data_IF_525157178886
#
_entry.id   IF_525157178886
#
_cell.length_a   1.000
_cell.length_b   1.000
_cell.length_c   1.000
_cell.angle_alpha   90.00
_cell.angle_beta   90.00
_cell.angle_gamma   90.00
#
_symmetry.space_group_name_H-M   'P 1'
#
loop_
_entity.id
_entity.type
_entity.pdbx_description
1 polymer ?
#
# COMPACT_ATOMS: atom_id res chain seq x y z
N UNK A 1 -0.20 40.83 -7.90
CA UNK A 1 -0.43 39.72 -9.11
C UNK A 1 -1.43 39.40 -9.22
N UNK A 2 -2.12 39.19 -10.53
CA UNK A 2 -3.08 37.87 -10.62
C UNK A 2 -2.25 36.58 -11.06
N UNK A 3 -2.99 35.73 -10.77
CA UNK A 3 -3.04 34.26 -10.77
C UNK A 3 -2.02 33.67 -12.61
N UNK A 4 -2.39 34.64 -13.70
CA UNK A 4 -2.22 34.64 -14.86
C UNK A 4 -0.67 35.18 -15.41
N UNK A 5 -0.19 35.94 -13.86
CA UNK A 5 1.19 36.49 -14.26
C UNK A 5 1.92 35.51 -13.60
N UNK A 6 1.79 34.89 -12.23
CA UNK A 6 2.39 33.92 -12.33
C UNK A 6 3.22 33.04 -13.52
N UNK A 7 4.48 33.35 -13.59
CA UNK A 7 5.00 32.00 -14.36
C UNK A 7 4.96 30.81 -13.39
N UNK A 8 4.48 30.31 -13.93
CA UNK A 8 4.57 27.94 -13.27
C UNK A 8 5.69 27.96 -14.27
N UNK A 9 7.13 27.91 -13.75
CA UNK A 9 7.85 27.52 -13.68
C UNK A 9 7.52 25.90 -13.77
N UNK A 10 7.51 25.32 -14.61
CA UNK A 10 7.82 23.48 -15.09
C UNK A 10 8.38 23.25 -13.77
N UNK A 11 8.24 22.87 -13.03
CA UNK A 11 9.07 22.22 -11.84
C UNK A 11 9.23 20.92 -12.51
N UNK A 12 10.67 21.35 -13.20
CA UNK A 12 11.97 19.90 -13.31
C UNK A 12 11.46 19.38 -12.06
N UNK A 13 10.91 17.69 -12.38
CA UNK A 13 11.09 16.92 -11.17
C UNK A 13 12.25 15.94 -11.23
N UNK A 14 12.70 15.81 -10.05
CA UNK A 14 14.17 14.52 -9.85
C UNK A 14 13.20 13.31 -9.72
N UNK A 15 14.17 12.87 -10.83
CA UNK A 15 13.34 11.37 -10.77
C UNK A 15 14.21 10.43 -9.86
N UNK A 16 13.57 9.95 -8.78
CA UNK A 16 13.94 8.59 -7.67
C UNK A 16 14.90 7.86 -7.90
N UNK A 17 14.93 7.58 -9.47
CA UNK A 17 15.31 6.23 -10.13
C UNK A 17 14.73 5.02 -9.92
N UNK A 18 13.41 5.09 -9.06
CA UNK A 18 12.51 4.04 -8.91
C UNK A 18 11.29 4.23 -9.47
N UNK A 19 10.92 3.63 -10.61
CA UNK A 19 9.68 4.29 -11.61
C UNK A 19 8.38 3.44 -10.54
N UNK A 20 8.30 2.63 -9.99
CA UNK A 20 7.41 3.20 -9.16
C UNK A 20 6.64 3.97 -8.14
N UNK A 21 7.92 4.34 -7.27
CA UNK A 21 7.91 5.72 -6.33
C UNK A 21 7.62 6.61 -6.91
N UNK A 22 8.21 7.03 -8.31
CA UNK A 22 8.02 8.22 -9.01
C UNK A 22 6.68 8.41 -9.14
N UNK A 23 6.04 7.27 -9.87
CA UNK A 23 4.37 7.28 -10.09
C UNK A 23 3.54 7.79 -9.24
N UNK A 24 4.05 7.11 -7.92
CA UNK A 24 3.06 7.57 -6.38
C UNK A 24 3.20 9.09 -6.38
N UNK A 25 4.51 9.77 -6.49
CA UNK A 25 4.84 11.48 -6.36
C UNK A 25 4.43 11.78 -7.51
N UNK A 26 3.75 11.22 -8.03
CA UNK A 26 2.98 12.16 -9.46
C UNK A 26 4.21 12.53 -10.51
N UNK A 27 5.56 11.62 -10.59
CA UNK A 27 6.70 11.96 -12.13
C UNK A 27 8.30 12.30 -10.76
N UNK A 28 7.81 12.10 -9.85
CA UNK A 28 9.45 12.53 -9.41
C UNK A 28 9.11 13.34 -8.09
N UNK A 29 10.20 13.82 -7.57
CA UNK A 29 10.47 15.02 -5.97
C UNK A 29 10.58 16.10 -6.51
N UNK A 30 9.76 17.40 -6.01
CA UNK A 30 9.69 18.29 -6.21
C UNK A 30 10.82 19.60 -5.64
N UNK A 31 11.79 19.95 -6.43
CA UNK A 31 12.61 20.55 -5.45
C UNK A 31 11.89 21.61 -4.71
N UNK A 32 12.19 21.67 -3.49
CA UNK A 32 12.09 22.55 -2.32
C UNK A 32 10.59 21.94 -1.35
N UNK A 33 10.24 20.45 -2.08
CA UNK A 33 9.30 19.92 -1.05
C UNK A 33 9.55 19.33 0.15
N UNK A 34 8.46 18.97 1.24
CA UNK A 34 8.62 18.44 1.94
C UNK A 34 7.93 16.91 1.75
N UNK A 35 8.63 15.95 1.85
CA UNK A 35 7.88 14.76 2.23
C UNK A 35 7.89 13.98 2.82
N UNK A 36 6.80 13.51 3.65
CA UNK A 36 6.59 12.73 4.81
C UNK A 36 6.58 11.19 4.29
N UNK A 37 7.79 10.11 4.54
CA UNK A 37 7.11 8.83 4.56
C UNK A 37 7.20 8.18 5.86
N UNK A 38 5.65 7.82 5.86
CA UNK A 38 4.92 7.19 7.24
C UNK A 38 4.95 5.19 7.24
N UNK A 39 4.73 4.61 8.03
CA UNK A 39 4.56 3.16 8.14
C UNK A 39 5.18 2.81 9.26
N UNK A 40 4.94 1.37 9.62
CA UNK A 40 5.24 0.65 10.84
C UNK A 40 7.15 0.60 11.04
N UNK A 41 7.67 0.61 12.05
CA UNK A 41 8.79 0.21 12.30
C UNK A 41 9.35 -1.10 11.63
N UNK A 42 10.50 -1.09 10.72
CA UNK A 42 11.18 -1.99 10.16
C UNK A 42 10.19 -2.60 8.65
N UNK A 43 9.55 -2.00 8.18
CA UNK A 43 8.62 -1.66 6.83
C UNK A 43 9.38 -1.71 5.79
N UNK A 44 10.58 -0.76 6.06
CA UNK A 44 11.69 -0.62 4.99
C UNK A 44 11.65 1.13 4.09
N UNK A 45 11.36 1.60 5.39
CA UNK A 45 11.45 3.29 4.95
C UNK A 45 12.65 3.98 4.48
N UNK A 46 13.53 3.43 5.83
CA UNK A 46 15.21 3.88 5.68
C UNK A 46 15.74 3.03 4.56
N UNK A 47 15.52 1.72 4.27
CA UNK A 47 15.95 1.19 3.05
C UNK A 47 15.57 1.69 1.66
N UNK A 48 14.04 2.20 1.33
CA UNK A 48 13.62 2.90 0.53
C UNK A 48 14.47 4.45 0.57
N UNK A 49 14.31 5.19 1.00
CA UNK A 49 15.17 6.56 1.11
C UNK A 49 16.22 6.54 1.15
N UNK A 50 17.38 5.49 1.26
CA UNK A 50 18.83 5.51 1.29
C UNK A 50 18.88 4.70 -0.41
N UNK A 51 17.99 3.89 -1.00
CA UNK A 51 18.33 3.73 -2.18
C UNK A 51 17.83 5.13 -3.30
N UNK A 52 16.78 5.74 -3.23
CA UNK A 52 16.76 7.06 -3.63
C UNK A 52 17.59 7.95 -3.50
N UNK A 53 18.33 8.26 -1.89
CA UNK A 53 19.63 9.03 -2.08
C UNK A 53 21.08 8.48 -3.18
N UNK A 54 21.14 7.13 -3.26
CA UNK A 54 21.81 6.55 -3.89
C UNK A 54 21.73 6.43 -5.41
N UNK A 55 20.84 6.07 -5.94
CA UNK A 55 20.64 6.57 -7.03
C UNK A 55 20.78 8.11 -7.77
N UNK A 56 20.22 9.27 -6.99
CA UNK A 56 20.19 10.27 -7.30
C UNK A 56 21.55 10.66 -6.83
N UNK A 57 22.73 10.31 -6.41
CA UNK A 57 23.61 10.27 -6.19
C UNK A 57 24.76 9.96 -7.52
N UNK A 58 24.49 8.77 -7.77
CA UNK A 58 24.99 7.94 -8.87
C UNK A 58 24.79 8.54 -10.49
N UNK A 59 23.46 9.72 -10.11
CA UNK A 59 23.15 10.66 -11.07
C UNK A 59 23.96 11.71 -11.16
N UNK A 60 24.79 11.97 -10.37
CA UNK A 60 25.70 13.30 -9.94
C UNK A 60 24.89 14.58 -9.60
N UNK A 61 23.82 13.81 -8.62
CA UNK A 61 23.00 15.16 -7.74
C UNK A 61 23.42 14.74 -6.73
N UNK A 62 23.39 16.01 -5.45
CA UNK A 62 23.81 16.31 -4.50
C UNK A 62 22.53 15.93 -3.56
N UNK A 63 23.28 15.10 -2.48
CA UNK A 63 22.47 14.04 -1.62
C UNK A 63 23.31 14.64 -0.42
N UNK A 64 22.19 14.43 1.07
CA UNK A 64 22.84 14.20 1.73
C UNK A 64 21.87 13.06 2.92
N UNK A 65 22.32 12.27 3.72
CA UNK A 65 21.95 11.63 4.76
C UNK A 65 21.47 12.57 6.15
N UNK A 66 20.27 12.88 6.54
CA UNK A 66 20.39 13.06 8.20
C UNK A 66 20.18 11.99 9.00
N UNK A 67 21.05 11.11 9.87
CA UNK A 67 19.96 10.46 10.81
C UNK A 67 20.32 10.96 12.23
N UNK A 68 18.84 10.67 12.91
CA UNK A 68 18.86 10.91 14.46
C UNK A 68 18.73 9.78 15.25
N UNK A 69 18.60 8.38 14.22
CA UNK A 69 18.10 7.57 15.04
C UNK A 69 19.62 6.70 14.99
N UNK A 70 20.14 6.16 14.31
CA UNK A 70 21.14 5.58 13.57
C UNK A 70 22.77 5.98 13.68
N UNK A 71 23.84 5.42 14.25
CA UNK A 71 25.46 5.77 14.39
C UNK A 71 25.67 6.29 12.29
N UNK A 72 26.61 6.45 11.99
CA UNK A 72 26.85 6.37 10.97
C UNK A 72 27.87 5.16 10.69
N UNK A 73 28.09 4.06 11.42
CA UNK A 73 28.47 2.82 11.30
C UNK A 73 26.97 1.68 11.24
N UNK A 74 26.00 1.65 11.72
CA UNK A 74 25.52 0.92 11.41
C UNK A 74 24.86 1.70 9.73
N UNK A 75 24.43 2.71 9.42
CA UNK A 75 24.21 3.48 8.53
C UNK A 75 24.88 2.55 7.48
N UNK A 76 26.15 2.94 7.27
CA UNK A 76 27.14 1.92 6.23
C UNK A 76 27.13 0.44 6.18
N UNK A 77 26.73 -0.61 7.64
CA UNK A 77 26.56 -1.35 7.27
C UNK A 77 24.79 -1.80 6.45
N UNK A 78 24.07 -1.33 6.88
CA UNK A 78 22.83 -1.09 6.35
C UNK A 78 22.93 -0.93 4.63
N UNK A 79 23.83 0.17 4.24
CA UNK A 79 23.92 0.30 2.85
C UNK A 79 25.02 -0.16 2.24
N UNK A 80 25.69 -0.97 3.24
CA UNK A 80 26.51 -2.12 2.15
C UNK A 80 25.76 -3.44 1.75
N UNK A 81 24.71 -3.55 2.20
CA UNK A 81 24.16 -4.81 1.57
C UNK A 81 22.86 -4.27 0.39
N UNK A 82 22.33 -2.66 0.37
CA UNK A 82 22.10 -2.06 -0.63
C UNK A 82 23.23 -2.46 -2.18
N UNK A 83 23.11 -1.74 -3.24
CA UNK A 83 24.03 -1.21 -4.46
C UNK A 83 25.12 -0.51 -3.99
N UNK A 84 26.03 -0.68 -4.89
CA UNK A 84 26.97 -0.12 -4.51
C UNK A 84 26.92 1.66 -4.29
N UNK A 85 26.65 2.01 -4.85
CA UNK A 85 26.20 3.35 -4.99
C UNK A 85 25.87 3.89 -3.44
N UNK A 86 24.75 3.58 -2.76
CA UNK A 86 24.95 4.24 -1.19
C UNK A 86 26.19 4.24 -0.43
N UNK A 87 27.21 3.57 -0.67
CA UNK A 87 28.08 3.95 0.35
C UNK A 87 28.83 5.64 -0.18
N UNK A 88 28.75 5.46 -1.47
CA UNK A 88 28.89 7.40 -1.91
C UNK A 88 28.20 7.88 -0.89
N UNK A 89 27.14 8.08 -0.53
CA UNK A 89 26.22 9.07 0.04
C UNK A 89 26.51 9.89 1.60
N UNK A 90 26.81 11.29 1.33
CA UNK A 90 27.20 11.61 2.09
C UNK A 90 26.59 11.78 3.74
N UNK A 91 26.87 11.00 4.82
CA UNK A 91 26.02 11.16 5.93
C UNK A 91 26.32 12.23 7.45
N UNK A 92 25.84 12.52 7.85
CA UNK A 92 25.39 13.09 9.13
C UNK A 92 25.09 12.45 10.33
N UNK A 93 25.23 12.29 11.36
CA UNK A 93 24.45 11.61 12.95
C UNK A 93 24.42 12.87 13.44
N UNK A 94 22.92 13.39 14.01
CA UNK A 94 22.67 14.53 14.37
C UNK A 94 21.57 14.44 14.93
N UNK A 95 20.93 15.25 16.09
CA UNK A 95 19.66 14.66 17.16
C UNK A 95 19.38 16.66 16.74
N UNK A 96 20.43 17.60 16.99
CA UNK A 96 20.10 19.08 17.22
C UNK A 96 19.88 19.79 15.93
N UNK A 97 18.38 20.13 16.21
CA UNK A 97 17.71 20.68 14.83
C UNK A 97 18.54 21.86 13.91
N UNK A 98 19.23 22.56 14.99
CA UNK A 98 19.67 23.99 14.79
C UNK A 98 21.04 23.59 13.73
N UNK A 99 21.58 22.73 14.02
CA UNK A 99 23.01 22.24 13.43
C UNK A 99 22.48 21.37 12.18
N UNK A 100 21.82 20.54 12.44
CA UNK A 100 21.17 20.21 11.17
C UNK A 100 20.72 21.40 10.14
N UNK A 101 20.00 22.63 10.81
CA UNK A 101 19.80 23.87 9.29
C UNK A 101 20.84 24.17 8.84
N UNK A 102 21.73 24.54 9.82
CA UNK A 102 23.39 24.91 9.35
C UNK A 102 24.15 24.29 8.70
N UNK A 103 24.10 22.82 8.57
CA UNK A 103 24.66 22.07 7.85
C UNK A 103 23.83 22.15 6.27
N UNK A 104 22.86 22.16 6.41
CA UNK A 104 21.76 22.12 4.97
C UNK A 104 21.81 23.46 4.34
N UNK A 105 21.95 24.31 5.39
CA UNK A 105 22.40 25.72 4.17
C UNK A 105 23.93 25.87 4.22
N UNK A 106 24.30 25.42 4.78
CA UNK A 106 26.29 25.17 3.98
C UNK A 106 26.32 24.16 2.89
N UNK A 107 25.69 22.87 2.81
CA UNK A 107 26.01 22.26 1.70
C UNK A 107 25.33 22.14 0.91
N UNK A 108 23.66 22.59 1.33
CA UNK A 108 23.00 22.67 0.03
C UNK A 108 22.41 21.67 -1.27
N UNK A 109 22.17 20.78 -0.88
CA UNK A 109 22.25 19.32 -1.00
C UNK A 109 20.40 19.69 -1.91
N UNK A 110 20.29 18.83 -2.95
CA UNK A 110 19.47 18.88 -3.84
C UNK A 110 18.50 18.09 -3.17
N UNK A 111 18.52 17.11 -2.74
CA UNK A 111 17.82 15.70 -1.81
C UNK A 111 18.48 15.81 -0.64
N UNK A 112 17.48 15.97 0.55
CA UNK A 112 18.41 15.54 2.18
C UNK A 112 16.93 14.34 2.20
N UNK A 113 18.14 13.48 3.50
CA UNK A 113 16.60 12.64 3.75
C UNK A 113 16.84 13.14 5.38
N UNK A 114 16.03 13.01 6.24
CA UNK A 114 15.86 13.02 7.82
C UNK A 114 15.60 11.57 8.15
N UNK A 115 16.40 11.02 9.24
CA UNK A 115 15.64 9.95 9.74
C UNK A 115 15.92 9.83 11.08
N UNK A 116 15.13 10.14 12.05
CA UNK A 116 13.28 10.08 12.10
C UNK A 116 13.52 11.48 12.36
N UNK A 117 12.42 12.42 12.01
CA UNK A 117 11.36 13.38 12.37
C UNK A 117 11.47 13.65 13.54
N UNK A 118 11.31 12.45 14.37
CA UNK A 118 10.62 12.18 15.97
C UNK A 118 12.08 12.36 16.96
N UNK A 119 12.98 12.03 16.61
CA UNK A 119 14.20 11.89 17.43
C UNK A 119 15.25 12.93 17.19
N UNK A 120 15.14 14.28 16.06
CA UNK A 120 14.95 16.04 15.87
C UNK A 120 14.51 16.41 17.50
N UNK A 121 15.55 17.21 17.95
CA UNK A 121 15.09 18.16 19.04
C UNK A 121 15.27 19.55 18.05
N UNK A 122 14.62 20.75 18.99
CA UNK A 122 15.06 22.11 19.04
C UNK A 122 15.16 22.42 20.77
N UNK A 123 16.68 23.30 20.47
CA UNK A 123 16.85 23.35 22.29
C UNK A 123 15.95 24.89 22.24
N UNK A 124 15.01 25.32 21.61
CA UNK A 124 14.26 26.58 21.81
C UNK A 124 12.98 26.11 22.74
N UNK A 125 12.96 24.84 22.88
CA UNK A 125 11.83 24.21 23.23
C UNK A 125 11.99 23.49 24.25
N UNK A 126 11.48 23.65 25.45
CA UNK A 126 11.67 22.21 27.03
C UNK A 126 10.99 21.06 26.77
N UNK A 127 9.89 20.72 25.90
CA UNK A 127 9.99 19.83 25.54
C UNK A 127 10.16 18.75 24.83
N UNK A 128 10.46 17.25 25.05
CA UNK A 128 10.95 16.27 24.58
C UNK A 128 10.94 15.72 23.62
N UNK A 129 12.24 15.56 22.85
CA UNK A 129 12.26 15.42 21.64
C UNK A 129 10.72 13.74 21.63
N UNK A 130 10.19 13.68 20.09
CA UNK A 130 9.20 13.38 19.96
C UNK A 130 7.43 14.04 19.79
N UNK A 131 7.58 14.72 20.84
CA UNK A 131 6.36 15.09 21.45
C UNK A 131 5.79 16.43 20.06
N UNK A 132 4.30 16.25 20.36
CA UNK A 132 3.59 17.27 19.16
C UNK A 132 4.67 18.48 19.06
N UNK A 133 4.79 19.38 20.15
CA UNK A 133 5.48 20.87 20.19
C UNK A 133 6.80 20.80 19.19
N UNK A 134 7.81 19.74 19.59
CA UNK A 134 8.57 19.29 18.92
C UNK A 134 8.93 18.93 17.29
N UNK A 135 7.90 18.01 17.51
CA UNK A 135 7.78 17.30 15.69
C UNK A 135 7.12 18.37 14.92
N UNK A 136 6.46 19.47 15.76
CA UNK A 136 5.80 20.54 14.63
C UNK A 136 6.99 22.05 14.18
N UNK A 137 7.59 22.08 15.17
CA UNK A 137 8.55 22.91 14.91
C UNK A 137 9.84 22.47 14.27
N UNK A 138 10.03 21.05 14.52
CA UNK A 138 11.28 20.75 13.46
C UNK A 138 10.76 20.48 11.77
N UNK A 139 9.62 20.05 11.47
CA UNK A 139 9.18 20.23 10.55
C UNK A 139 8.71 21.66 10.32
N UNK A 140 8.29 22.29 10.69
CA UNK A 140 7.81 24.01 10.18
C UNK A 140 9.08 24.69 9.64
N UNK A 141 10.90 24.44 10.70
CA UNK A 141 11.69 25.16 10.09
C UNK A 141 12.80 24.20 9.21
N UNK A 142 12.20 23.08 9.03
CA UNK A 142 12.65 22.54 7.59
C UNK A 142 11.93 22.54 6.28
N UNK A 143 10.79 22.78 6.60
CA UNK A 143 9.79 23.15 5.42
C UNK A 143 10.26 24.57 5.06
N UNK A 144 10.47 25.92 6.12
CA UNK A 144 10.66 26.57 5.61
C UNK A 144 12.41 26.88 4.85
N UNK A 145 13.48 26.21 5.25
CA UNK A 145 14.30 26.31 4.90
C UNK A 145 14.31 25.71 3.09
N UNK A 146 13.97 24.35 2.81
CA UNK A 146 13.34 23.88 2.18
C UNK A 146 12.94 24.37 1.34
N UNK A 147 11.89 25.10 1.26
CA UNK A 147 11.00 25.94 0.39
C UNK A 147 11.92 26.96 -0.33
N UNK A 148 12.94 27.66 0.86
CA UNK A 148 14.10 29.07 0.64
C UNK A 148 15.06 28.02 -0.35
N UNK A 149 15.56 27.29 0.11
CA UNK A 149 17.09 27.22 -0.28
C UNK A 149 16.37 26.03 -1.85
N UNK A 150 15.41 25.53 -2.35
CA UNK A 150 14.76 24.63 -3.17
C UNK A 150 15.66 23.35 -2.38
N UNK A 151 15.72 22.91 -1.04
CA UNK A 151 16.23 21.59 -1.48
C UNK A 151 14.95 20.60 -0.93
N UNK A 152 14.90 19.61 -1.83
CA UNK A 152 13.85 18.71 -1.51
C UNK A 152 14.08 17.80 0.00
N UNK A 153 13.33 17.61 0.88
CA UNK A 153 13.52 16.86 2.16
C UNK A 153 12.30 15.63 2.01
N UNK A 154 12.87 14.80 2.57
CA UNK A 154 12.26 13.27 2.32
C UNK A 154 12.48 13.56 4.21
N UNK A 155 11.73 13.32 4.98
CA UNK A 155 11.56 13.19 6.32
C UNK A 155 10.84 11.75 6.72
N UNK A 156 11.70 11.06 7.18
CA UNK A 156 11.09 9.25 7.69
C UNK A 156 10.32 9.73 9.03
N UNK A 157 8.93 8.60 9.42
CA UNK A 157 8.32 9.19 10.36
C UNK A 157 7.71 7.68 10.77
N UNK A 158 7.14 7.07 12.03
CA UNK A 158 6.93 6.00 12.79
C UNK A 158 5.67 6.53 12.56
N UNK A 159 4.75 5.71 12.30
CA UNK A 159 3.31 5.58 12.38
C UNK A 159 2.80 4.51 13.91
N UNK A 160 1.89 4.76 15.04
CA UNK A 160 1.35 4.40 15.84
C UNK A 160 0.70 2.69 15.82
N UNK A 161 0.78 1.69 16.14
CA UNK A 161 -0.24 0.48 16.31
C UNK A 161 -1.60 0.90 15.62
N UNK A 162 -1.93 1.59 16.05
CA UNK A 162 -3.35 1.90 15.07
C UNK A 162 -3.69 2.70 13.50
N UNK A 163 -2.19 2.74 13.21
CA UNK A 163 -1.58 2.80 11.66
C UNK A 163 -1.87 4.56 11.62
N UNK A 164 -2.10 5.59 12.77
CA UNK A 164 -2.26 6.82 12.59
C UNK A 164 -0.21 7.08 12.94
N UNK A 165 -0.29 8.12 12.37
CA UNK A 165 1.32 8.59 12.16
C UNK A 165 1.84 9.19 13.82
N UNK A 166 2.95 8.29 14.14
CA UNK A 166 3.17 8.99 15.61
C UNK A 166 3.91 10.54 15.71
N UNK A 167 2.70 11.49 16.16
CA UNK A 167 3.41 12.48 16.13
C UNK A 167 1.58 13.13 15.02
N UNK A 168 1.60 14.56 15.55
CA UNK A 168 -0.10 14.99 15.42
C UNK A 168 -0.34 14.59 13.73
N UNK A 169 -1.23 14.43 13.27
CA UNK A 169 -2.08 14.83 12.27
C UNK A 169 -1.67 16.86 11.70
N UNK A 170 -0.87 17.08 12.77
CA UNK A 170 0.03 18.47 12.33
C UNK A 170 0.57 17.96 11.22
N UNK A 171 1.61 17.18 11.05
CA UNK A 171 2.64 17.24 9.81
C UNK A 171 2.17 16.65 8.99
N UNK A 172 0.96 16.03 8.86
CA UNK A 172 0.30 16.32 7.40
C UNK A 172 -0.18 17.57 7.20
N UNK A 173 -0.73 18.35 7.83
CA UNK A 173 -0.93 20.07 7.20
C UNK A 173 0.27 20.43 7.27
N UNK A 174 1.44 20.43 7.62
CA UNK A 174 2.67 20.67 7.34
C UNK A 174 3.02 20.76 5.72
N UNK A 175 3.32 19.15 5.51
CA UNK A 175 4.35 18.58 4.55
C UNK A 175 3.41 18.75 3.03
N UNK A 176 3.66 19.24 2.22
CA UNK A 176 3.64 18.94 0.85
C UNK A 176 2.98 17.61 0.12
N UNK A 177 3.80 16.76 0.83
CA UNK A 177 3.17 15.07 0.36
C UNK A 177 3.54 14.52 1.48
N UNK A 178 2.22 13.12 1.55
CA UNK A 178 2.15 12.18 2.60
C UNK A 178 2.28 10.73 1.67
N UNK A 179 3.38 10.20 1.61
CA UNK A 179 3.66 8.54 1.60
C UNK A 179 3.18 7.69 2.56
N UNK A 180 2.67 6.49 2.39
CA UNK A 180 2.02 6.12 3.43
C UNK A 180 2.69 4.46 2.99
N UNK A 181 3.72 3.55 3.89
CA UNK A 181 4.23 2.72 3.57
C UNK A 181 3.47 1.15 4.20
N UNK A 182 2.93 0.66 3.36
CA UNK A 182 2.15 -0.18 4.11
C UNK A 182 2.49 -1.92 3.42
N UNK A 183 2.12 -3.06 4.47
CA UNK A 183 2.39 -4.40 4.32
C UNK A 183 2.71 -4.98 5.73
N UNK A 184 3.10 -6.35 5.71
CA UNK A 184 3.66 -6.64 7.58
C UNK A 184 5.15 -7.81 6.90
N UNK A 185 5.79 -7.51 8.22
CA UNK A 185 7.21 -7.88 8.35
C UNK A 185 7.62 -9.32 7.18
N UNK A 186 6.43 -10.00 8.09
CA UNK A 186 6.92 -11.47 7.77
C UNK A 186 6.23 -12.02 6.11
N UNK A 187 5.64 -10.12 5.19
CA UNK A 187 5.38 -10.95 3.91
C UNK A 187 6.24 -10.22 2.86
N UNK A 188 6.39 -10.62 1.89
CA UNK A 188 7.31 -10.45 0.68
C UNK A 188 6.95 -8.90 0.17
N UNK A 189 5.75 -8.70 -0.35
CA UNK A 189 5.27 -7.72 -1.10
C UNK A 189 5.14 -6.03 0.33
N UNK A 190 5.36 -5.19 -0.41
CA UNK A 190 5.41 -3.90 0.59
C UNK A 190 3.99 -2.95 -0.60
N UNK A 191 3.57 -2.29 0.15
CA UNK A 191 3.00 -0.89 -1.04
C UNK A 191 2.89 0.75 -0.67
N UNK A 192 3.20 1.05 -1.11
CA UNK A 192 3.77 2.39 -0.60
C UNK A 192 2.36 3.64 -1.50
N UNK A 193 1.94 4.45 -1.11
CA UNK A 193 0.79 5.33 -1.69
C UNK A 193 0.63 6.62 -0.75
N UNK A 194 0.30 7.36 -1.97
CA UNK A 194 -0.18 8.69 -1.34
C UNK A 194 -0.86 9.03 -0.61
N UNK A 195 -1.17 9.40 0.65
CA UNK A 195 -2.23 9.65 1.45
C UNK A 195 -2.83 11.15 0.97
N UNK A 196 -1.60 11.97 0.85
CA UNK A 196 -1.71 13.20 0.31
C UNK A 196 -0.57 13.76 -0.83
N UNK A 197 -0.92 14.16 -1.86
CA UNK A 197 0.10 15.13 -2.68
C UNK A 197 -0.03 16.30 -3.24
N UNK A 198 -0.20 17.11 -2.78
CA UNK A 198 0.23 18.99 -3.72
C UNK A 198 0.32 18.63 -5.39
N UNK A 199 1.07 17.70 -5.64
CA UNK A 199 1.85 18.02 -7.23
C UNK A 199 1.43 16.64 -7.70
N UNK A 200 0.40 16.03 -7.43
CA UNK A 200 0.11 15.05 -8.35
C UNK A 200 -1.46 14.32 -7.56
N UNK A 201 -1.43 13.30 -8.31
CA UNK A 201 -3.07 12.34 -7.68
C UNK A 201 -2.29 11.45 -6.09
N UNK A 202 -3.19 11.49 -5.61
CA UNK A 202 -3.65 10.52 -4.62
C UNK A 202 -3.96 8.53 -4.69
N UNK A 203 -4.11 8.94 -6.04
CA UNK A 203 -4.69 7.34 -5.90
C UNK A 203 -3.99 6.30 -7.04
N UNK A 204 -2.27 7.20 -6.82
CA UNK A 204 -1.04 6.10 -7.12
C UNK A 204 -0.84 5.24 -6.04
N UNK A 205 -0.57 3.96 -6.45
CA UNK A 205 0.21 2.85 -5.52
C UNK A 205 0.99 2.36 -6.23
N UNK A 206 2.45 2.72 -5.73
CA UNK A 206 3.53 1.77 -5.86
C UNK A 206 3.84 0.33 -5.46
N UNK A 207 4.02 -0.89 -5.83
CA UNK A 207 4.22 -2.45 -5.23
C UNK A 207 5.58 -2.76 -5.53
N UNK A 208 6.14 -2.89 -4.49
CA UNK A 208 7.78 -3.49 -4.18
C UNK A 208 7.85 -4.86 -3.58
N UNK A 209 8.68 -5.15 -3.94
CA UNK A 209 9.37 -6.66 -2.99
C UNK A 209 10.48 -6.23 -2.35
N UNK A 210 10.43 -6.88 -1.10
CA UNK A 210 11.62 -6.83 -0.07
C UNK A 210 12.47 -8.18 -0.31
N UNK A 211 13.20 -7.67 -0.86
CA UNK A 211 14.72 -8.69 -0.98
C UNK A 211 16.14 -8.26 -0.05
N UNK A 212 16.81 -8.96 0.30
CA UNK A 212 18.29 -9.07 0.99
C UNK A 212 18.73 -7.52 0.39
N UNK A 213 18.88 -7.55 -0.66
CA UNK A 213 19.68 -6.53 -1.50
C UNK A 213 18.83 -5.03 -1.24
N UNK A 214 17.59 -5.37 -0.93
CA UNK A 214 16.67 -3.64 -0.68
C UNK A 214 15.15 -3.89 -1.23
N UNK A 215 14.42 -3.35 -1.61
CA UNK A 215 13.43 -2.83 -2.33
C UNK A 215 13.57 -2.53 -3.98
N UNK A 216 12.31 -3.77 -4.59
CA UNK A 216 12.75 -3.99 -5.90
C UNK A 216 11.40 -3.86 -6.61
N UNK A 217 11.04 -3.49 -7.89
CA UNK A 217 9.92 -2.46 -8.31
C UNK A 217 8.99 -3.94 -8.66
N UNK A 218 7.87 -3.98 -8.69
CA UNK A 218 7.13 -5.06 -9.08
C UNK A 218 6.23 -4.71 -10.45
N UNK A 219 6.49 -4.55 -11.46
CA UNK A 219 6.22 -3.42 -12.48
C UNK A 219 4.87 -4.26 -13.05
N UNK A 220 4.72 -5.99 -13.09
CA UNK A 220 3.39 -6.70 -12.95
C UNK A 220 3.28 -7.48 -11.98
N UNK A 221 2.44 -6.65 -11.10
CA UNK A 221 2.06 -7.17 -10.01
C UNK A 221 0.97 -8.31 -9.90
N UNK A 222 0.06 -8.07 -11.15
CA UNK A 222 -0.95 -9.20 -11.89
C UNK A 222 -0.23 -10.65 -11.90
N UNK A 223 0.69 -10.39 -12.60
CA UNK A 223 1.66 -11.34 -13.48
C UNK A 223 2.24 -12.66 -12.79
N UNK A 224 2.74 -11.71 -11.68
CA UNK A 224 3.54 -12.06 -10.28
C UNK A 224 2.24 -12.59 -9.16
N UNK A 225 1.63 -12.61 -8.86
CA UNK A 225 0.21 -12.85 -8.03
C UNK A 225 -0.19 -13.98 -8.94
N UNK A 226 -0.90 -14.02 -9.85
CA UNK A 226 -1.29 -15.17 -10.82
C UNK A 226 -0.35 -16.42 -10.84
N UNK A 227 0.70 -16.11 -10.67
CA UNK A 227 2.08 -17.17 -11.17
C UNK A 227 1.53 -18.01 -10.33
N UNK A 228 1.08 -17.69 -8.74
CA UNK A 228 1.16 -18.55 -7.75
C UNK A 228 -0.25 -19.17 -7.57
N UNK A 229 -1.40 -18.57 -8.16
CA UNK A 229 -2.95 -18.53 -7.90
C UNK A 229 -3.18 -19.90 -8.16
N UNK A 230 -3.28 -20.85 -6.97
CA UNK A 230 -4.52 -22.05 -7.42
C UNK A 230 -5.68 -22.25 -7.74
N UNK A 231 -6.21 -23.65 -8.14
CA UNK A 231 -7.21 -23.78 -8.70
C UNK A 231 -8.09 -25.20 -7.86
N UNK A 232 -8.04 -25.07 -6.81
CA UNK A 232 -8.54 -25.47 -5.95
C UNK A 232 -9.65 -24.93 -5.43
N UNK A 233 -10.41 -26.22 -4.97
CA UNK A 233 -11.46 -25.68 -3.95
C UNK A 233 -11.61 -24.15 -3.06
N UNK A 234 -11.51 -23.19 -2.72
CA UNK A 234 -11.63 -22.25 -1.76
C UNK A 234 -10.65 -21.39 -2.30
N UNK A 235 -10.81 -21.32 -3.66
CA UNK A 235 -9.70 -19.88 -4.67
C UNK A 235 -10.49 -19.51 -5.46
N UNK A 236 -9.94 -18.32 -5.76
CA UNK A 236 -11.25 -17.20 -6.60
C UNK A 236 -9.87 -16.30 -7.29
N UNK A 237 -9.75 -15.79 -8.52
CA UNK A 237 -9.07 -14.61 -8.59
C UNK A 237 -10.02 -13.35 -8.23
N UNK A 238 -9.22 -12.21 -7.27
CA UNK A 238 -10.02 -10.76 -7.47
C UNK A 238 -9.61 -9.90 -8.54
N UNK A 239 -10.58 -9.17 -9.27
CA UNK A 239 -10.09 -8.49 -10.05
C UNK A 239 -10.09 -7.11 -9.70
N UNK A 240 -9.16 -6.41 -8.19
CA UNK A 240 -8.95 -5.33 -7.23
C UNK A 240 -8.35 -4.20 -8.42
N UNK A 241 -8.54 -2.87 -7.80
CA UNK A 241 -7.78 -1.88 -7.84
C UNK A 241 -7.35 -0.93 -6.43
N UNK A 242 -5.49 -0.79 -6.65
CA UNK A 242 -4.99 -0.29 -5.94
C UNK A 242 -4.72 0.81 -6.25
N UNK A 243 -5.25 1.91 -6.11
CA UNK A 243 -5.59 3.07 -6.12
C UNK A 243 -5.93 3.48 -7.60
N UNK A 244 -5.15 3.78 -8.87
CA UNK A 244 -6.01 3.65 -10.07
C UNK A 244 -5.46 2.59 -10.89
N UNK A 245 -4.45 1.78 -9.95
CA UNK A 245 -4.15 0.35 -10.80
C UNK A 245 -4.89 -0.94 -10.76
N UNK A 246 -5.11 -1.84 -11.71
CA UNK A 246 -5.82 -2.73 -11.48
C UNK A 246 -4.65 -3.64 -11.18
N UNK A 247 -5.37 -4.76 -10.54
CA UNK A 247 -4.19 -5.66 -9.82
C UNK A 247 -5.30 -7.00 -9.56
N UNK A 248 -4.56 -8.46 -10.49
CA UNK A 248 -5.27 -9.31 -10.22
C UNK A 248 -4.54 -9.90 -8.82
N UNK A 249 -5.54 -10.90 -7.53
CA UNK A 249 -4.97 -11.15 -6.34
C UNK A 249 -5.71 -12.42 -6.31
N UNK A 250 -5.29 -13.25 -5.43
CA UNK A 250 -6.08 -14.46 -5.72
C UNK A 250 -6.58 -14.26 -3.79
N UNK A 251 -7.93 -14.79 -3.80
CA UNK A 251 -8.45 -15.01 -2.42
C UNK A 251 -8.92 -16.24 -2.34
N UNK A 252 -8.61 -16.73 -1.02
CA UNK A 252 -8.30 -18.32 -0.68
C UNK A 252 -9.48 -18.10 0.58
N UNK A 253 -10.38 -19.06 0.66
CA UNK A 253 -11.01 -19.19 1.78
C UNK A 253 -10.95 -20.93 2.09
N UNK A 254 -11.04 -21.38 3.56
CA UNK A 254 -11.21 -22.49 4.55
C UNK A 254 -12.15 -22.60 5.26
N UNK A 255 -13.15 -23.47 5.04
CA UNK A 255 -14.18 -23.88 6.13
C UNK A 255 -13.80 -24.92 6.51
N UNK A 256 -14.28 -24.94 7.96
CA UNK A 256 -14.33 -26.64 8.92
C UNK A 256 -14.96 -26.19 9.76
N UNK A 257 -15.58 -27.42 10.16
CA UNK A 257 -16.24 -27.46 11.57
C UNK A 257 -15.72 -26.93 12.48
N UNK A 258 -16.38 -26.35 13.62
CA UNK A 258 -15.85 -25.83 14.71
C UNK A 258 -16.04 -26.48 15.87
N UNK A 259 -15.07 -26.70 16.94
CA UNK A 259 -15.75 -27.15 18.29
C UNK A 259 -15.69 -25.50 18.94
N UNK A 260 -15.48 -25.00 18.45
CA UNK A 260 -15.80 -23.41 19.40
C UNK A 260 -17.40 -22.96 19.23
N UNK A 261 -17.63 -22.16 20.49
CA UNK A 261 -18.74 -21.34 20.54
C UNK A 261 -18.40 -19.74 21.19
N UNK A 262 -18.26 -18.85 20.17
CA UNK A 262 -18.72 -18.55 18.73
C UNK A 262 -17.62 -19.19 17.64
N UNK A 263 -17.90 -19.79 16.50
CA UNK A 263 -17.13 -20.18 15.57
C UNK A 263 -15.85 -18.85 15.38
N UNK A 264 -14.66 -19.47 14.77
CA UNK A 264 -13.69 -18.14 14.44
C UNK A 264 -14.00 -17.75 13.20
N UNK A 265 -13.98 -16.36 12.99
CA UNK A 265 -13.88 -15.85 11.87
C UNK A 265 -12.29 -14.72 12.02
N UNK A 266 -12.03 -15.54 11.02
CA UNK A 266 -10.42 -15.17 10.78
C UNK A 266 -10.29 -14.24 9.20
N UNK A 267 -9.67 -13.21 8.60
CA UNK A 267 -9.39 -12.58 8.00
C UNK A 267 -8.12 -11.66 7.81
N UNK A 268 -6.92 -12.33 6.72
CA UNK A 268 -6.19 -11.83 6.53
C UNK A 268 -6.16 -10.85 5.34
N UNK A 269 -5.58 -9.79 5.10
CA UNK A 269 -5.42 -8.74 3.84
C UNK A 269 -7.25 -8.47 3.94
N UNK A 270 -8.01 -8.92 4.58
CA UNK A 270 -9.96 -8.32 4.10
C UNK A 270 -9.98 -7.88 5.64
N UNK A 271 -11.57 -7.06 5.59
CA UNK A 271 -11.64 -6.47 6.88
C UNK A 271 -12.21 -7.71 7.77
N UNK A 272 -12.12 -7.72 8.61
CA UNK A 272 -13.11 -8.77 9.57
C UNK A 272 -14.86 -8.47 9.45
N UNK A 273 -15.01 -7.14 10.28
CA UNK A 273 -16.71 -6.88 9.51
C UNK A 273 -17.19 -7.25 8.21
N UNK A 274 -16.24 -6.61 7.53
CA UNK A 274 -16.41 -6.95 6.07
C UNK A 274 -17.18 -8.85 5.42
N UNK A 275 -16.10 -9.61 5.86
CA UNK A 275 -16.10 -10.64 5.92
C UNK A 275 -17.31 -11.75 6.87
N UNK A 276 -17.81 -11.03 7.89
CA UNK A 276 -19.43 -11.17 8.80
C UNK A 276 -20.45 -10.64 8.04
N UNK A 277 -20.22 -9.23 7.26
CA UNK A 277 -21.57 -9.17 6.34
C UNK A 277 -21.55 -9.77 4.87
N UNK A 278 -20.96 -10.04 4.63
CA UNK A 278 -20.60 -11.09 3.38
C UNK A 278 -21.26 -12.75 3.52
N UNK A 279 -20.53 -13.31 4.55
CA UNK A 279 -21.34 -14.38 5.51
C UNK A 279 -22.88 -14.43 5.77
N UNK A 280 -23.04 -13.08 6.27
CA UNK A 280 -24.75 -13.35 6.48
C UNK A 280 -25.51 -12.73 5.57
N UNK A 281 -25.35 -12.38 4.35
CA UNK A 281 -25.72 -12.30 2.88
C UNK A 281 -25.77 -13.43 1.96
N UNK A 282 -24.56 -14.37 2.65
CA UNK A 282 -24.38 -15.67 1.88
C UNK A 282 -25.59 -17.25 2.58
N UNK A 283 -25.64 -16.79 4.21
CA UNK A 283 -26.43 -17.59 4.94
C UNK A 283 -28.18 -17.19 4.25
N UNK A 284 -28.15 -15.65 4.52
CA UNK A 284 -29.90 -15.33 4.10
C UNK A 284 -30.30 -15.45 2.61
N UNK A 285 -29.45 -14.95 1.33
CA UNK A 285 -29.48 -15.26 0.41
C UNK A 285 -29.54 -16.14 -0.83
N UNK A 286 -28.21 -17.13 -0.38
CA UNK A 286 -27.91 -18.52 -0.62
C UNK A 286 -27.79 -19.40 0.19
N UNK A 287 -28.55 -19.55 1.31
CA UNK A 287 -28.93 -20.78 1.90
C UNK A 287 -27.51 -21.14 2.27
N UNK A 288 -26.24 -20.50 2.33
CA UNK A 288 -24.99 -20.85 2.81
C UNK A 288 -24.81 -20.60 4.41
N UNK A 289 -25.10 -20.90 5.12
CA UNK A 289 -25.09 -21.05 6.77
C UNK A 289 -23.22 -21.42 6.85
N UNK A 290 -22.83 -20.66 7.24
CA UNK A 290 -21.39 -20.53 8.11
C UNK A 290 -21.05 -20.88 9.68
N UNK A 291 -22.49 -21.06 10.11
CA UNK A 291 -22.73 -20.34 11.26
C UNK A 291 -22.31 -21.38 12.83
N UNK A 292 -22.00 -22.56 12.28
CA UNK A 292 -21.12 -23.55 13.05
C UNK A 292 -20.35 -23.79 12.58
N UNK A 293 -19.09 -23.21 11.42
CA UNK A 293 -18.04 -23.41 11.16
C UNK A 293 -17.09 -22.30 10.95
N UNK A 294 -15.90 -22.95 11.80
CA UNK A 294 -14.72 -21.97 11.17
C UNK A 294 -15.07 -21.42 9.75
N UNK A 295 -14.11 -20.02 10.06
CA UNK A 295 -14.26 -19.54 8.38
C UNK A 295 -12.76 -18.58 8.63
N UNK A 296 -11.99 -19.09 7.34
CA UNK A 296 -10.73 -18.17 7.10
C UNK A 296 -10.80 -17.43 5.66
N UNK A 297 -10.51 -16.72 5.91
CA UNK A 297 -10.16 -15.51 4.61
C UNK A 297 -8.73 -15.14 4.40
N UNK A 298 -7.85 -15.72 3.19
CA UNK A 298 -6.92 -14.60 2.99
C UNK A 298 -6.38 -14.08 1.91
N UNK A 299 -5.73 -13.00 1.82
CA UNK A 299 -5.65 -12.11 0.64
C UNK A 299 -3.83 -13.24 0.28
N UNK A 300 -3.90 -13.54 -0.69
CA UNK A 300 -2.83 -14.14 -1.02
C UNK A 300 -1.62 -13.04 -1.64
N UNK A 301 -0.44 -13.30 -1.33
CA UNK A 301 0.51 -11.85 -1.71
C UNK A 301 0.67 -11.07 -0.73
N UNK A 302 0.30 -11.06 0.53
CA UNK A 302 0.16 -9.97 1.44
C UNK A 302 -0.39 -8.49 1.03
N UNK A 303 -1.15 -8.44 0.31
CA UNK A 303 -1.68 -7.21 -0.26
C UNK A 303 -2.90 -6.98 0.91
N UNK A 304 -3.46 -5.99 0.85
CA UNK A 304 -4.30 -5.53 1.35
C UNK A 304 -5.68 -5.20 0.83
N UNK A 305 -6.63 -6.11 1.28
CA UNK A 305 -7.61 -5.22 0.01
C UNK A 305 -8.96 -4.60 0.83
N UNK A 306 -9.00 -3.24 0.90
CA UNK A 306 -9.93 -2.79 1.57
C UNK A 306 -11.24 -2.26 1.00
N UNK A 307 -11.17 -2.74 -0.71
CA UNK A 307 -12.06 -2.06 -1.41
C UNK A 307 -13.61 -2.87 -0.94
N UNK A 308 -14.93 -2.18 -1.44
CA UNK A 308 -16.29 -3.18 -1.58
C UNK A 308 -16.04 -4.32 -2.47
N UNK A 309 -15.44 -3.70 -4.10
CA UNK A 309 -15.06 -4.57 -5.38
C UNK A 309 -14.88 -6.09 -4.33
N UNK A 310 -14.17 -6.55 -3.24
CA UNK A 310 -14.04 -7.98 -3.32
C UNK A 310 -15.15 -8.60 -2.47
N UNK A 311 -16.12 -8.16 -2.13
CA UNK A 311 -17.08 -9.29 -2.05
C UNK A 311 -17.62 -10.49 -2.44
N UNK A 312 -17.84 -10.34 -3.56
CA UNK A 312 -18.23 -11.75 -4.41
C UNK A 312 -17.14 -12.39 -4.52
N UNK A 313 -15.79 -11.95 -4.67
CA UNK A 313 -14.58 -12.81 -4.46
C UNK A 313 -14.59 -13.38 -3.28
N UNK A 314 -14.90 -12.96 -2.34
CA UNK A 314 -14.90 -13.63 -0.73
C UNK A 314 -16.34 -14.25 -0.93
N UNK A 315 -17.12 -13.86 -0.98
CA UNK A 315 -18.02 -14.96 -1.38
C UNK A 315 -18.07 -16.37 -1.99
N UNK A 316 -17.60 -16.07 -3.23
CA UNK A 316 -17.27 -17.12 -4.15
C UNK A 316 -16.34 -18.32 -3.64
N UNK A 317 -15.63 -17.65 -2.91
CA UNK A 317 -13.98 -18.67 -2.69
C UNK A 317 -14.95 -19.47 -0.99
N UNK A 318 -15.70 -18.83 -0.41
CA UNK A 318 -16.20 -19.54 1.12
C UNK A 318 -17.32 -20.50 0.58
N UNK A 319 -18.37 -19.87 -0.99
CA UNK A 319 -19.08 -21.14 -1.40
C UNK A 319 -18.46 -22.32 -2.16
N UNK A 320 -17.20 -21.73 -2.69
CA UNK A 320 -16.26 -23.03 -3.32
C UNK A 320 -15.90 -23.95 -1.89
N UNK A 321 -15.26 -23.31 -0.96
CA UNK A 321 -14.69 -24.17 0.20
C UNK A 321 -15.78 -24.67 0.84
N UNK A 322 -16.93 -24.39 1.16
CA UNK A 322 -18.21 -25.16 1.96
C UNK A 322 -18.56 -26.24 0.69
N UNK A 323 -18.67 -26.16 -0.43
CA UNK A 323 -19.08 -27.07 -1.64
C UNK A 323 -18.31 -28.35 -1.75
N UNK A 324 -16.68 -27.71 -1.93
CA UNK A 324 -15.58 -28.83 -1.73
C UNK A 324 -15.10 -28.62 -3.47
N UNK A 325 -16.05 -27.59 -4.36
CA UNK A 325 -15.58 -27.51 -5.54
C UNK A 325 -15.02 -26.67 -6.27
N UNK A 326 -14.42 -26.51 -6.88
CA UNK A 326 -13.13 -25.67 -7.55
C UNK A 326 -14.31 -24.19 -7.93
N UNK A 327 -13.95 -23.17 -8.15
CA UNK A 327 -14.92 -22.37 -9.31
C UNK A 327 -14.56 -22.67 -10.57
N UNK A 328 -15.70 -22.71 -11.62
CA UNK A 328 -15.41 -22.84 -12.75
C UNK A 328 -14.83 -21.71 -13.86
N UNK A 329 -13.73 -21.26 -14.46
CA UNK A 329 -13.60 -20.56 -14.91
C UNK A 329 -13.34 -21.62 -16.72
N UNK A 330 -13.19 -21.08 -17.63
CA UNK A 330 -13.18 -21.38 -18.80
C UNK A 330 -11.71 -22.09 -19.30
N UNK A 331 -11.08 -23.11 -20.14
CA UNK A 331 -10.41 -23.62 -20.58
C UNK A 331 -9.29 -24.00 -19.20
N UNK A 332 -9.83 -24.31 -17.74
CA UNK A 332 -8.83 -24.61 -16.77
C UNK A 332 -7.76 -23.21 -16.23
N UNK A 333 -8.32 -21.94 -16.38
CA UNK A 333 -7.89 -20.76 -15.60
C UNK A 333 -8.96 -20.71 -14.50
N UNK A 334 -8.08 -20.25 -13.45
CA UNK A 334 -8.73 -19.47 -12.13
C UNK A 334 -10.11 -18.61 -12.58
N UNK A 335 -11.15 -18.70 -12.04
CA UNK A 335 -12.05 -17.74 -12.24
C UNK A 335 -11.69 -16.34 -11.17
N UNK A 336 -12.48 -15.63 -12.53
CA UNK A 336 -11.92 -13.94 -12.00
C UNK A 336 -13.40 -12.84 -12.03
N UNK A 337 -13.19 -12.18 -10.97
CA UNK A 337 -14.74 -11.47 -10.57
C UNK A 337 -13.88 -10.40 -9.51
N UNK A 338 -15.19 -9.42 -9.88
CA UNK A 338 -15.11 -7.99 -8.94
C UNK A 338 -16.46 -7.78 -8.50
N UNK A 339 -16.74 -6.96 -7.73
CA UNK A 339 -18.06 -6.46 -7.25
C UNK A 339 -18.94 -5.99 -5.80
N UNK A 340 -19.57 -5.04 -5.24
CA UNK A 340 -19.73 -4.80 -3.81
C UNK A 340 -21.35 -6.09 -4.02
N UNK A 341 -21.20 -6.48 -2.91
CA UNK A 341 -22.32 -7.53 -1.93
C UNK A 341 -23.08 -6.48 -1.56
N UNK A 342 -24.73 -6.52 -1.84
CA UNK A 342 -25.20 -5.62 -1.56
C UNK A 342 -26.18 -6.27 0.22
N UNK A 343 -26.35 -5.80 1.12
CA UNK A 343 -27.45 -6.96 1.75
C UNK A 343 -28.51 -7.50 1.65
N UNK A 344 -29.15 -7.19 0.74
CA UNK A 344 -30.57 -7.63 0.05
C UNK A 344 -29.80 -9.07 -1.35
N UNK A 345 -28.52 -8.79 -1.22
CA UNK A 345 -28.42 -9.96 -2.34
C UNK A 345 -27.96 -9.16 -4.00
N UNK A 346 -28.23 -8.26 -4.13
CA UNK A 346 -27.93 -7.57 -5.29
C UNK A 346 -26.53 -7.58 -5.27
N UNK A 347 -25.76 -7.58 -6.50
CA UNK A 347 -24.30 -7.42 -6.92
C UNK A 347 -24.56 -5.86 -7.91
N UNK A 348 -23.51 -4.83 -6.84
CA UNK A 348 -23.39 -3.93 -6.91
C UNK A 348 -22.22 -3.57 -7.52
N UNK A 349 -22.17 -2.33 -9.09
CA UNK A 349 -21.01 -1.84 -9.53
C UNK A 349 -19.87 -0.79 -8.23
N UNK A 350 -18.69 -1.63 -8.97
CA UNK A 350 -17.86 -0.58 -8.46
C UNK A 350 -17.10 0.48 -9.58
N UNK A 351 -16.16 0.83 -9.05
CA UNK A 351 -14.95 2.29 -9.60
C UNK A 351 -14.20 1.47 -10.36
N UNK A 352 -14.00 1.75 -11.78
CA UNK A 352 -13.21 1.20 -12.74
C UNK A 352 -13.48 0.00 -12.92
N UNK A 353 -14.49 -0.50 -13.41
CA UNK A 353 -14.82 -1.83 -14.14
C UNK A 353 -14.02 -2.27 -15.54
N UNK A 354 -14.14 -0.89 -15.88
CA UNK A 354 -13.12 -1.58 -17.57
C UNK A 354 -11.70 -1.90 -17.17
N UNK A 355 -11.43 -0.96 -16.36
CA UNK A 355 -10.32 -1.23 -16.50
C UNK A 355 -9.65 -2.40 -15.45
N UNK A 356 -10.82 -3.29 -14.49
CA UNK A 356 -10.72 -4.37 -13.96
C UNK A 356 -10.64 -5.71 -15.43
N UNK A 357 -11.47 -5.14 -15.92
CA UNK A 357 -11.73 -6.00 -17.15
C UNK A 357 -10.53 -6.28 -18.42
N UNK A 358 -10.43 -5.00 -18.31
CA UNK A 358 -9.01 -4.88 -19.36
C UNK A 358 -7.72 -5.51 -18.94
N UNK A 359 -7.56 -5.92 -17.32
CA UNK A 359 -6.59 -6.61 -16.72
C UNK A 359 -6.54 -7.92 -16.70
N UNK A 360 -7.98 -8.20 -16.28
CA UNK A 360 -8.35 -9.77 -16.41
C UNK A 360 -8.09 -10.48 -18.13
N UNK A 361 -8.60 -9.61 -18.94
CA UNK A 361 -8.61 -10.38 -20.22
C UNK A 361 -7.09 -10.09 -20.59
N UNK A 362 -6.19 -9.53 -20.52
CA UNK A 362 -4.60 -9.14 -20.97
C UNK A 362 -4.03 -10.81 -20.07
N UNK A 363 -4.38 -11.22 -18.94
CA UNK A 363 -4.34 -12.30 -18.61
C UNK A 363 -5.12 -14.15 -19.18
N UNK A 364 -5.88 -13.53 -20.17
CA UNK A 364 -6.49 -14.40 -20.41
C UNK A 364 -7.88 -15.14 -19.58
N UNK A 365 -8.16 -14.27 -18.24
CA UNK A 365 -8.83 -14.51 -17.38
C UNK A 365 -10.30 -14.24 -18.29
N UNK A 366 -11.42 -15.32 -18.50
CA UNK A 366 -12.33 -14.44 -18.76
C UNK A 366 -13.12 -16.00 -18.57
N UNK A 367 -14.85 -16.24 -18.93
CA UNK A 367 -15.59 -14.79 -18.26
C UNK A 367 -15.30 -14.21 -16.77
N UNK A 368 -15.49 -12.98 -17.10
CA UNK A 368 -15.30 -12.05 -15.49
C UNK A 368 -16.84 -12.58 -14.80
N UNK A 369 -16.87 -13.17 -12.95
CA UNK A 369 -18.22 -12.71 -12.75
C UNK A 369 -18.01 -10.97 -12.07
N UNK A 370 -18.96 -10.46 -12.67
CA UNK A 370 -19.17 -8.96 -12.19
C UNK A 370 -20.58 -8.48 -12.62
N UNK A 371 -20.86 -7.15 -12.00
CA UNK A 371 -22.45 -6.23 -11.55
C UNK A 371 -23.11 -6.03 -13.14
N UNK A 372 -22.12 -6.18 -14.29
CA UNK A 372 -23.06 -5.61 -15.47
C UNK A 372 -24.19 -7.22 -16.21
N UNK A 373 -22.83 -8.32 -15.78
CA UNK A 373 -23.15 -9.56 -16.19
C UNK A 373 -24.07 -10.23 -15.26
N UNK A 374 -23.68 -9.68 -14.29
CA UNK A 374 -24.92 -10.58 -12.99
C UNK A 374 -25.06 -9.84 -11.77
N UNK A 375 -26.36 -9.82 -11.74
CA UNK A 375 -27.15 -8.14 -11.16
C UNK A 375 -27.21 -9.07 -9.89
N UNK A 376 -26.78 -10.07 -9.31
CA UNK A 376 -27.59 -11.10 -7.87
C UNK A 376 -26.52 -11.92 -7.89
N UNK A 377 -26.20 -12.27 -6.08
CA UNK A 377 -25.55 -13.41 -5.66
C UNK A 377 -25.79 -14.76 -6.39
N UNK A 378 -27.32 -14.63 -6.37
CA UNK A 378 -27.49 -16.09 -6.96
C UNK A 378 -27.78 -16.03 -8.38
N UNK A 379 -27.49 -15.42 -9.19
CA UNK A 379 -26.75 -15.50 -10.79
C UNK A 379 -25.50 -15.76 -10.63
N UNK A 380 -24.86 -15.00 -9.91
CA UNK A 380 -23.25 -15.17 -9.82
C UNK A 380 -23.03 -16.57 -9.69
N UNK A 381 -23.71 -16.85 -8.25
CA UNK A 381 -23.02 -18.59 -8.05
C UNK A 381 -23.78 -19.35 -9.02
N UNK A 382 -25.24 -18.97 -9.60
CA UNK A 382 -25.35 -20.38 -11.04
C UNK A 382 -24.53 -20.20 -11.85
N UNK A 383 -23.88 -19.27 -12.31
CA UNK A 383 -22.76 -19.36 -13.17
C UNK A 383 -21.56 -19.75 -13.20
N UNK A 384 -21.18 -19.32 -11.85
CA UNK A 384 -19.75 -19.98 -11.50
C UNK A 384 -19.81 -21.60 -10.68
N UNK A 385 -20.97 -22.10 -10.32
CA UNK A 385 -21.33 -23.70 -9.76
C UNK A 385 -22.33 -24.32 -10.48
N UNK A 386 -22.95 -23.89 -11.36
CA UNK A 386 -24.43 -24.32 -12.11
C UNK A 386 -25.11 -24.24 -11.44
N UNK A 387 -26.64 -24.94 -11.80
CA UNK A 387 -27.83 -25.13 -11.23
C UNK A 387 -28.46 -26.26 -10.24
N UNK A 388 -27.44 -26.63 -9.70
CA UNK A 388 -27.64 -27.30 -8.82
C UNK A 388 -28.69 -27.66 -7.83
N UNK A 389 -29.62 -27.85 -7.96
CA UNK A 389 -30.97 -27.77 -7.06
C UNK A 389 -30.28 -28.52 -5.70
N UNK A 390 -30.31 -27.40 -4.32
CA UNK A 390 -30.18 -28.03 -3.53
C UNK A 390 -30.85 -29.61 -2.87
N UNK A 391 -30.28 -30.72 -3.13
CA UNK A 391 -30.41 -32.05 -1.61
C UNK A 391 -29.90 -31.02 -1.06
N UNK A 392 -31.07 -30.62 -0.02
CA UNK A 392 -30.90 -30.77 1.51
C UNK A 392 -31.09 -32.04 1.76
N UNK A 393 -29.39 -32.86 1.81
CA UNK A 393 -30.38 -34.36 2.91
C UNK A 393 -30.36 -33.86 4.75
N UNK A 394 -31.47 -33.86 4.88
CA UNK A 394 -32.14 -34.48 6.13
C UNK A 394 -31.02 -34.36 7.20
#
# INVERSE_FOLDING_TARGET
MALRDVVAAERERLSTGIGELDNVLGGGIVPGSLVLIGGSPGIGKSTLTTMVLANLHEAGRSTLYVSAEESAAQIRLRAARLRAGALGIPVIAETDLHTVLATLERERPEVCVIDSVQTLHSGELSSAAGSVAQVREVAGQLMELAKARRIAVLLVGHVTKDGTLAGPRVLEHLVDCVLQFEGERERTYRTVRAIKNRFGSTNEAGVFEMRDDGLVEVLDASARFLGEATRTPGSVVLCAIEGSRPLLVEIQALVSSSELVPPRRVASGFDRNRLALVLAVLGRHAGIGAGTSDVFVNVVGGVRVEEPGADIAVALAVVSAVRGVAPGGTDGQPLACFGELGLTGELRSVAHGDRRLAEAAKFGLGPVVEPGAHGTLRAALAHTFGTRQHALAA
#
